data_IF_674967469691
#
_entry.id   IF_674967469691
#
_cell.length_a   1.000
_cell.length_b   1.000
_cell.length_c   1.000
_cell.angle_alpha   90.00
_cell.angle_beta   90.00
_cell.angle_gamma   90.00
#
_symmetry.space_group_name_H-M   'P 1'
#
loop_
_entity.id
_entity.type
_entity.pdbx_description
1 polymer ?
#
# COMPACT_ATOMS: atom_id res chain seq x y z
N UNK A 1 86.12 11.14 13.58
CA UNK A 1 84.34 10.58 14.31
C UNK A 1 83.60 10.57 13.02
N UNK A 2 82.94 9.65 12.66
CA UNK A 2 82.46 9.76 11.24
C UNK A 2 81.10 9.26 11.79
N UNK A 3 79.99 10.76 11.78
CA UNK A 3 78.79 10.51 11.74
C UNK A 3 77.68 10.03 10.76
N UNK A 4 77.30 9.14 10.83
CA UNK A 4 76.56 8.11 10.15
C UNK A 4 74.95 8.44 10.12
N UNK A 5 74.76 9.28 8.77
CA UNK A 5 73.21 9.41 8.17
C UNK A 5 72.28 7.80 8.38
N UNK A 6 71.73 7.99 9.23
CA UNK A 6 70.44 7.10 9.01
C UNK A 6 69.57 7.36 7.93
N UNK A 7 68.91 7.05 7.09
CA UNK A 7 68.07 7.51 5.99
C UNK A 7 66.85 6.58 6.38
N UNK A 8 65.69 7.27 7.14
CA UNK A 8 64.25 7.01 7.34
C UNK A 8 63.50 6.42 5.90
N UNK A 9 63.50 5.38 5.44
CA UNK A 9 62.38 4.88 4.34
C UNK A 9 61.14 5.30 4.76
N UNK A 10 60.06 6.05 3.77
CA UNK A 10 59.50 6.60 4.21
C UNK A 10 58.49 5.98 3.10
N UNK A 11 57.76 4.63 4.16
CA UNK A 11 56.84 3.80 3.25
C UNK A 11 55.58 4.59 3.18
N UNK A 12 55.08 4.10 1.60
CA UNK A 12 54.13 5.51 1.20
C UNK A 12 52.75 4.78 1.40
N UNK A 13 51.83 5.17 1.85
CA UNK A 13 50.51 5.10 2.71
C UNK A 13 49.65 3.76 1.39
N UNK A 14 49.12 3.03 1.98
CA UNK A 14 48.40 1.66 1.49
C UNK A 14 47.21 2.66 0.43
N UNK A 15 47.17 2.47 -0.85
CA UNK A 15 45.48 2.94 -0.46
C UNK A 15 44.43 2.28 -0.09
N UNK A 16 43.64 3.50 0.37
CA UNK A 16 42.74 2.74 0.71
C UNK A 16 41.52 2.06 -0.22
N UNK A 17 41.51 1.34 -0.53
CA UNK A 17 40.44 0.63 -1.39
C UNK A 17 38.80 1.16 -1.05
N UNK A 18 38.34 1.63 -2.03
CA UNK A 18 37.18 2.30 -2.27
C UNK A 18 36.32 1.34 -1.27
N UNK A 19 35.66 1.55 -0.28
CA UNK A 19 34.74 0.75 0.11
C UNK A 19 33.20 1.39 -0.43
N UNK A 20 33.31 0.63 -1.62
CA UNK A 20 31.75 1.01 -2.29
C UNK A 20 30.66 0.94 -1.18
N UNK A 21 29.70 2.26 -0.81
CA UNK A 21 28.59 1.80 -0.24
C UNK A 21 28.25 0.61 -0.25
N UNK A 22 27.77 -0.01 0.57
CA UNK A 22 26.59 -1.68 0.55
C UNK A 22 25.22 -0.61 -0.52
N UNK A 23 25.72 -1.94 -1.73
CA UNK A 23 24.34 -1.83 -2.63
C UNK A 23 23.16 -1.84 -2.34
N UNK A 24 22.38 -1.01 -1.77
CA UNK A 24 20.73 -0.83 -1.48
C UNK A 24 19.93 -2.05 -2.40
N UNK A 25 19.73 -3.06 -2.09
CA UNK A 25 19.03 -4.43 -2.53
C UNK A 25 17.89 -3.71 -2.44
N UNK A 26 17.15 -3.97 -4.00
CA UNK A 26 15.88 -3.88 -4.43
C UNK A 26 15.01 -4.49 -3.32
N UNK A 27 13.79 -4.18 -3.46
CA UNK A 27 12.81 -4.10 -2.71
C UNK A 27 12.47 -6.31 -3.26
N UNK A 28 12.68 -6.52 -4.53
CA UNK A 28 12.78 -7.83 -4.81
C UNK A 28 13.44 -8.92 -4.10
N UNK A 29 14.91 -8.28 -4.08
CA UNK A 29 15.95 -8.76 -3.60
C UNK A 29 15.97 -9.30 -1.91
N UNK A 30 15.09 -8.39 -1.08
CA UNK A 30 14.95 -8.45 0.24
C UNK A 30 13.91 -9.37 0.58
N UNK A 31 12.61 -9.45 -0.45
CA UNK A 31 11.75 -10.76 -0.52
C UNK A 31 12.54 -11.94 -0.63
N UNK A 32 13.44 -11.86 -1.58
CA UNK A 32 14.11 -13.07 -2.23
C UNK A 32 14.94 -13.72 -1.09
N UNK A 33 15.48 -12.56 -0.24
CA UNK A 33 16.10 -13.43 0.44
C UNK A 33 15.98 -13.62 1.99
N UNK A 34 14.25 -13.50 2.32
CA UNK A 34 13.48 -13.44 3.18
C UNK A 34 13.10 -15.22 3.43
N UNK A 35 13.96 -16.13 4.11
CA UNK A 35 14.21 -17.20 4.43
C UNK A 35 12.48 -17.53 5.04
N UNK A 36 12.04 -16.35 5.93
CA UNK A 36 11.44 -16.67 7.13
C UNK A 36 9.96 -16.74 6.66
N UNK A 37 9.87 -15.31 5.66
CA UNK A 37 8.89 -15.18 4.94
C UNK A 37 8.30 -15.91 3.35
N UNK A 38 9.14 -16.78 3.02
CA UNK A 38 9.22 -17.40 1.51
C UNK A 38 8.92 -19.18 2.49
N UNK A 39 9.12 -19.41 3.59
CA UNK A 39 8.99 -20.95 4.92
C UNK A 39 7.44 -20.78 4.52
N UNK A 40 6.72 -19.45 5.36
CA UNK A 40 5.50 -19.51 5.67
C UNK A 40 4.43 -18.73 4.63
N UNK A 41 5.12 -18.52 3.52
CA UNK A 41 4.64 -18.52 1.94
C UNK A 41 4.35 -20.11 1.55
N UNK A 42 5.43 -20.64 1.45
CA UNK A 42 5.46 -22.00 0.94
C UNK A 42 3.73 -23.01 1.58
N UNK A 43 4.37 -22.72 3.12
CA UNK A 43 3.37 -23.48 4.07
C UNK A 43 2.06 -22.97 4.05
N UNK A 44 1.36 -21.90 4.03
CA UNK A 44 0.15 -21.85 3.46
C UNK A 44 -0.55 -22.00 2.55
N UNK A 45 0.53 -21.54 1.33
CA UNK A 45 0.16 -22.18 -0.25
C UNK A 45 -0.17 -23.96 -0.04
N UNK A 46 0.72 -24.64 0.19
CA UNK A 46 0.51 -26.16 0.59
C UNK A 46 -0.91 -26.56 1.26
N UNK A 47 -0.86 -25.87 2.36
CA UNK A 47 -2.21 -26.27 3.17
C UNK A 47 -3.14 -25.86 2.33
N UNK A 48 -3.30 -24.50 1.81
CA UNK A 48 -4.53 -23.76 0.93
C UNK A 48 -4.84 -24.98 0.10
N UNK A 49 -4.15 -25.44 -1.05
CA UNK A 49 -4.25 -25.99 -1.95
C UNK A 49 -4.75 -27.69 -1.60
N UNK A 50 -4.42 -28.00 -0.46
CA UNK A 50 -4.99 -29.17 0.43
C UNK A 50 -6.11 -29.31 0.37
N UNK A 51 -7.25 -28.01 1.84
CA UNK A 51 -8.28 -27.82 1.39
C UNK A 51 -8.45 -27.66 0.41
N UNK A 52 -8.29 -27.11 -0.95
CA UNK A 52 -8.79 -26.54 -2.12
C UNK A 52 -9.22 -28.17 -2.49
N UNK A 53 -8.18 -28.99 -2.85
CA UNK A 53 -7.98 -30.30 -3.40
C UNK A 53 -9.43 -31.58 -2.41
N UNK A 54 -9.17 -31.10 -1.13
CA UNK A 54 -10.36 -31.57 -0.56
C UNK A 54 -11.43 -31.06 -0.98
N UNK A 55 -11.76 -29.88 -1.05
CA UNK A 55 -12.91 -29.55 -1.53
C UNK A 55 -13.73 -30.12 -2.59
N UNK A 56 -13.17 -30.04 -3.13
CA UNK A 56 -13.08 -30.20 -4.97
C UNK A 56 -13.44 -31.68 -5.30
N UNK A 57 -12.13 -32.56 -4.56
CA UNK A 57 -12.68 -34.08 -4.94
C UNK A 57 -13.76 -34.46 -4.10
N UNK A 58 -14.49 -33.86 -3.34
CA UNK A 58 -15.48 -34.77 -2.41
C UNK A 58 -15.01 -35.81 -1.83
N UNK A 59 -13.55 -36.09 -1.60
CA UNK A 59 -13.25 -37.36 -1.40
C UNK A 59 -13.30 -37.63 -0.01
N UNK A 60 -14.09 -39.12 0.14
CA UNK A 60 -14.67 -39.24 1.81
C UNK A 60 -13.44 -40.14 1.99
N UNK A 61 -12.77 -40.27 2.90
CA UNK A 61 -11.74 -41.15 3.45
C UNK A 61 -12.31 -42.50 3.97
N UNK A 62 -13.09 -42.91 2.93
CA UNK A 62 -13.73 -44.51 2.88
C UNK A 62 -12.63 -45.08 4.07
N UNK A 63 -11.45 -45.56 4.03
CA UNK A 63 -10.65 -47.10 4.58
C UNK A 63 -9.42 -46.87 4.86
N UNK A 64 -9.04 -46.96 5.47
CA UNK A 64 -7.88 -47.19 5.96
C UNK A 64 -7.08 -48.67 6.73
N UNK A 65 -6.26 -49.57 6.32
CA UNK A 65 -6.22 -50.93 7.03
C UNK A 65 -5.54 -50.97 8.23
N UNK A 66 -5.66 -52.01 8.86
CA UNK A 66 -6.11 -52.55 9.68
C UNK A 66 -4.57 -52.80 10.65
N UNK A 67 -3.36 -52.57 10.61
CA UNK A 67 -2.43 -52.57 11.36
C UNK A 67 -0.97 -51.51 11.90
N UNK A 68 -1.53 -50.46 11.87
CA UNK A 68 -0.63 -49.59 12.48
C UNK A 68 -1.58 -47.99 13.06
N UNK A 69 -1.68 -48.24 14.60
CA UNK A 69 -2.22 -47.28 15.63
C UNK A 69 -2.98 -46.07 14.44
N UNK A 70 -4.61 -46.43 14.40
CA UNK A 70 -5.48 -46.13 13.71
C UNK A 70 -5.41 -44.99 14.77
N UNK A 71 -5.62 -43.08 14.32
CA UNK A 71 -6.64 -41.94 14.98
C UNK A 71 -7.65 -42.06 14.09
N UNK A 72 -8.88 -42.80 14.28
CA UNK A 72 -9.86 -42.85 13.82
C UNK A 72 -11.16 -41.50 14.12
N UNK A 73 -10.72 -40.59 12.88
CA UNK A 73 -11.70 -39.92 12.77
C UNK A 73 -12.64 -39.82 12.67
N UNK A 74 -13.93 -39.53 14.13
CA UNK A 74 -15.23 -40.12 13.91
C UNK A 74 -15.73 -39.06 13.24
N UNK A 75 -15.50 -37.72 13.17
CA UNK A 75 -15.87 -37.16 12.64
C UNK A 75 -14.68 -36.54 10.92
N UNK A 76 -15.07 -36.82 9.55
CA UNK A 76 -14.14 -36.60 8.61
C UNK A 76 -14.28 -35.15 8.31
N UNK A 77 -15.09 -34.35 8.48
CA UNK A 77 -15.33 -32.88 8.54
C UNK A 77 -14.42 -32.62 9.94
N UNK A 78 -14.30 -32.19 11.16
CA UNK A 78 -13.41 -32.06 11.44
C UNK A 78 -11.99 -32.32 10.79
N UNK A 79 -11.47 -32.38 10.31
CA UNK A 79 -10.23 -32.62 9.69
C UNK A 79 -10.51 -31.04 8.51
N UNK A 80 -11.37 -30.95 7.81
CA UNK A 80 -11.51 -29.81 7.42
C UNK A 80 -11.39 -28.67 7.97
N UNK A 81 -12.31 -28.23 9.57
CA UNK A 81 -12.52 -27.59 10.38
C UNK A 81 -10.99 -27.27 10.45
N UNK A 82 -9.79 -28.30 10.93
CA UNK A 82 -8.65 -27.95 11.04
C UNK A 82 -7.93 -27.51 10.23
N UNK A 83 -8.12 -27.59 9.37
CA UNK A 83 -7.59 -27.19 8.09
C UNK A 83 -7.70 -25.95 7.99
N UNK A 84 -9.09 -25.78 7.87
CA UNK A 84 -9.26 -24.09 7.69
C UNK A 84 -9.31 -23.31 8.79
N UNK A 85 -9.46 -23.56 10.26
CA UNK A 85 -8.50 -23.01 11.48
C UNK A 85 -6.66 -22.69 11.28
N UNK A 86 -6.45 -24.02 10.62
CA UNK A 86 -5.01 -23.76 10.55
C UNK A 86 -4.51 -22.62 9.06
N UNK A 87 -5.19 -22.39 8.03
CA UNK A 87 -5.34 -21.53 7.12
C UNK A 87 -5.53 -19.96 8.07
N UNK A 88 -6.27 -20.05 8.30
CA UNK A 88 -6.76 -18.49 9.40
C UNK A 88 -5.54 -18.47 10.71
N UNK A 89 -5.03 -19.56 11.14
CA UNK A 89 -3.61 -18.92 11.53
C UNK A 89 -2.55 -18.43 10.45
N UNK A 90 -2.37 -19.16 9.87
CA UNK A 90 -1.43 -19.20 9.01
C UNK A 90 -1.31 -17.93 8.09
N UNK A 91 -2.49 -17.38 7.83
CA UNK A 91 -2.48 -15.66 7.22
C UNK A 91 -2.28 -14.95 8.20
N UNK A 92 -2.39 -15.15 9.46
CA UNK A 92 -2.79 -13.93 10.41
C UNK A 92 -0.93 -14.15 10.59
N UNK A 93 -0.42 -15.40 10.44
CA UNK A 93 1.07 -15.64 10.91
C UNK A 93 2.42 -14.51 9.97
N UNK A 94 1.74 -15.06 8.68
CA UNK A 94 2.15 -14.51 7.08
C UNK A 94 2.45 -12.91 7.01
N UNK A 95 0.85 -12.60 7.64
CA UNK A 95 0.97 -11.51 7.99
C UNK A 95 1.92 -10.26 8.70
N UNK A 96 2.17 -11.39 9.76
CA UNK A 96 3.47 -10.73 10.88
C UNK A 96 4.34 -10.51 9.61
N UNK A 97 4.95 -11.01 9.16
CA UNK A 97 6.18 -11.58 8.52
C UNK A 97 6.39 -10.53 6.89
N UNK A 98 4.87 -10.55 6.13
CA UNK A 98 4.58 -9.51 5.46
C UNK A 98 4.49 -8.27 5.47
N UNK A 99 4.17 -7.76 6.58
CA UNK A 99 4.15 -6.42 7.22
C UNK A 99 5.07 -5.44 6.90
N UNK A 100 6.65 -5.52 7.31
CA UNK A 100 7.42 -4.36 6.56
C UNK A 100 7.33 -3.83 5.22
N UNK A 101 7.64 -5.40 4.25
CA UNK A 101 6.81 -4.86 2.64
C UNK A 101 5.77 -4.71 2.49
N UNK A 102 4.16 -4.78 3.00
CA UNK A 102 3.31 -4.24 2.70
C UNK A 102 3.25 -2.48 3.17
N UNK A 103 4.11 -1.79 4.27
CA UNK A 103 4.48 -0.98 4.31
C UNK A 103 5.40 -0.47 3.20
N UNK A 104 6.23 -0.70 3.12
CA UNK A 104 7.37 -0.32 2.01
C UNK A 104 6.94 -0.27 0.71
N UNK A 105 6.11 -1.56 -0.15
CA UNK A 105 5.22 -1.23 -1.26
C UNK A 105 4.26 -0.25 -0.98
N UNK A 106 3.58 -0.14 -0.06
CA UNK A 106 2.69 1.18 0.32
C UNK A 106 3.61 2.47 0.12
N UNK A 107 4.52 2.70 0.69
CA UNK A 107 5.36 3.98 0.34
C UNK A 107 5.41 4.36 -1.09
N UNK A 108 6.31 2.62 -1.53
CA UNK A 108 6.74 3.46 -3.33
C UNK A 108 5.17 3.21 -3.94
N UNK A 109 4.46 2.70 -4.01
CA UNK A 109 3.22 3.00 -4.71
C UNK A 109 2.30 4.23 -4.48
N UNK A 110 2.55 4.95 -3.42
CA UNK A 110 1.98 6.41 -3.22
C UNK A 110 2.84 7.48 -3.95
N UNK A 111 4.24 6.96 -3.79
CA UNK A 111 5.19 8.40 -3.99
C UNK A 111 5.08 8.11 -5.50
N UNK A 112 4.71 6.95 -6.05
CA UNK A 112 4.38 6.81 -7.63
C UNK A 112 2.89 7.70 -7.89
N UNK A 113 2.31 6.77 -7.47
CA UNK A 113 1.17 7.66 -7.68
C UNK A 113 0.46 8.99 -7.18
N UNK A 114 1.35 9.92 -6.29
CA UNK A 114 1.42 11.57 -6.50
C UNK A 114 1.94 12.19 -7.67
N UNK A 115 2.47 11.06 -8.04
CA UNK A 115 3.84 12.12 -9.27
C UNK A 115 2.58 11.54 -10.73
N UNK A 116 1.53 10.65 -10.33
CA UNK A 116 0.81 10.64 -12.00
C UNK A 116 0.13 11.85 -12.26
N UNK A 117 -0.01 12.64 -13.43
CA UNK A 117 -1.13 13.92 -14.07
C UNK A 117 -2.14 14.28 -13.11
N UNK A 118 -2.93 13.38 -12.81
CA UNK A 118 -3.99 13.32 -12.04
C UNK A 118 -3.73 13.99 -10.66
N UNK A 119 -2.90 13.35 -9.96
CA UNK A 119 -2.45 14.43 -8.91
C UNK A 119 -1.46 15.25 -8.83
N UNK A 120 -0.68 15.19 -9.52
CA UNK A 120 0.37 16.44 -9.82
C UNK A 120 0.80 16.53 -11.23
N UNK A 121 0.77 17.38 -12.01
CA UNK A 121 1.27 17.86 -13.21
C UNK A 121 2.18 19.01 -13.07
N UNK A 122 3.31 19.27 -13.39
CA UNK A 122 4.05 20.36 -13.38
C UNK A 122 4.54 20.73 -14.87
N UNK A 123 4.12 22.13 -15.46
CA UNK A 123 4.43 22.37 -16.66
C UNK A 123 5.28 23.23 -16.31
N UNK A 124 6.64 23.08 -17.07
CA UNK A 124 8.14 23.52 -17.27
C UNK A 124 7.99 25.34 -17.75
N UNK A 125 7.05 24.96 -19.00
CA UNK A 125 6.94 26.20 -19.93
C UNK A 125 6.19 27.04 -19.44
N UNK A 126 5.01 26.72 -19.06
CA UNK A 126 4.14 27.73 -18.30
C UNK A 126 4.89 28.45 -16.86
N UNK A 127 5.50 27.45 -15.97
CA UNK A 127 6.06 27.20 -14.34
C UNK A 127 4.65 27.12 -13.82
N UNK A 128 3.26 26.58 -14.43
CA UNK A 128 2.19 26.26 -13.09
C UNK A 128 2.01 24.83 -12.78
N UNK A 129 1.66 24.67 -12.05
CA UNK A 129 1.60 23.23 -11.03
C UNK A 129 0.12 23.36 -10.98
N UNK A 130 -0.14 21.81 -11.93
CA UNK A 130 -1.81 21.32 -11.34
C UNK A 130 -1.86 20.33 -11.45
N UNK A 131 -3.47 20.04 -10.64
CA UNK A 131 -3.84 18.81 -10.25
C UNK A 131 -4.72 18.96 -8.83
N UNK A 132 -4.59 17.56 -8.55
CA UNK A 132 -5.56 17.35 -7.26
C UNK A 132 -4.83 17.94 -6.28
N UNK A 133 -2.91 17.42 -5.88
CA UNK A 133 -2.25 17.87 -4.68
C UNK A 133 -2.24 19.74 -4.62
N UNK A 134 -2.68 20.45 -5.78
CA UNK A 134 -2.42 21.90 -6.45
C UNK A 134 -4.15 22.75 -5.39
N UNK A 135 -5.03 21.91 -6.20
CA UNK A 135 -6.28 21.99 -5.87
C UNK A 135 -6.65 22.04 -4.31
N UNK A 136 -6.34 21.21 -3.54
CA UNK A 136 -6.07 20.64 -2.28
C UNK A 136 -5.14 21.97 -1.19
N UNK A 137 -4.50 22.44 -1.91
CA UNK A 137 -3.46 23.39 -0.90
C UNK A 137 -4.25 24.14 0.17
N UNK A 138 -3.86 23.78 1.34
CA UNK A 138 -4.45 24.23 2.90
C UNK A 138 -4.50 26.17 3.07
N UNK A 139 -4.97 26.50 2.64
CA UNK A 139 -5.62 27.88 2.99
C UNK A 139 -3.86 28.65 3.77
N UNK A 140 -3.10 28.08 5.04
CA UNK A 140 -1.83 28.34 5.37
C UNK A 140 -0.73 28.33 4.43
N UNK A 141 -0.63 27.09 3.75
CA UNK A 141 0.47 26.96 2.83
C UNK A 141 0.39 28.08 1.79
N UNK A 142 -0.79 28.18 1.35
CA UNK A 142 -1.00 29.30 -0.19
C UNK A 142 -0.90 30.50 0.65
N UNK A 143 -1.09 31.06 2.07
CA UNK A 143 -0.61 32.27 2.95
C UNK A 143 0.98 32.31 2.32
N UNK A 144 1.52 31.39 3.42
CA UNK A 144 3.20 31.26 3.43
C UNK A 144 3.73 31.10 1.96
N UNK A 145 3.23 30.36 1.21
CA UNK A 145 3.58 30.64 -0.03
C UNK A 145 3.82 31.89 -0.96
N UNK A 146 2.76 32.76 -0.91
CA UNK A 146 2.24 34.40 -1.76
C UNK A 146 3.39 35.08 -0.52
N UNK A 147 3.75 34.79 0.66
CA UNK A 147 4.31 35.64 1.59
C UNK A 147 6.05 35.44 1.49
N UNK A 148 6.28 34.63 0.47
CA UNK A 148 7.89 33.52 -0.27
C UNK A 148 7.94 33.57 1.33
N UNK A 149 7.72 32.84 2.11
CA UNK A 149 8.17 32.38 3.61
C UNK A 149 8.14 30.98 3.48
N UNK A 150 7.92 30.57 2.40
CA UNK A 150 7.55 28.54 2.64
C UNK A 150 8.84 28.20 1.59
N UNK A 151 9.69 27.10 2.05
CA UNK A 151 10.17 26.15 1.59
C UNK A 151 9.48 25.54 0.75
N UNK A 152 10.08 24.60 0.13
CA UNK A 152 9.31 23.57 -0.62
C UNK A 152 8.69 22.12 -0.01
N UNK A 153 7.40 22.09 -0.67
CA UNK A 153 6.38 21.34 0.17
C UNK A 153 6.34 20.24 -0.04
N UNK A 154 5.69 19.26 0.68
CA UNK A 154 6.06 17.33 0.08
C UNK A 154 4.42 17.38 0.86
N UNK A 155 4.01 16.25 -0.27
CA UNK A 155 2.52 15.63 -0.27
C UNK A 155 2.88 14.46 -0.06
N UNK A 156 1.76 13.47 1.18
CA UNK A 156 2.17 12.53 1.52
C UNK A 156 0.61 11.48 1.67
N UNK A 157 0.39 10.90 1.20
CA UNK A 157 -0.88 10.20 0.65
C UNK A 157 -1.27 9.14 1.59
N UNK A 158 -2.45 8.94 2.69
CA UNK A 158 -2.61 8.16 3.22
C UNK A 158 -4.12 7.45 3.57
N UNK A 159 -3.85 6.18 3.57
CA UNK A 159 -5.25 5.17 4.17
C UNK A 159 -5.55 5.45 5.38
N UNK A 160 -6.53 5.81 5.65
CA UNK A 160 -7.16 5.54 7.26
C UNK A 160 -8.23 4.03 6.92
N UNK A 161 -8.10 4.23 8.37
CA UNK A 161 -9.20 2.92 8.02
C UNK A 161 -10.77 3.05 7.68
N UNK A 162 -12.08 2.46 7.38
CA UNK A 162 -13.04 2.88 6.42
C UNK A 162 -12.95 3.48 5.82
N UNK A 163 -12.12 3.29 4.52
CA UNK A 163 -11.78 4.11 3.43
C UNK A 163 -11.85 5.92 3.23
N UNK A 164 -11.93 6.00 4.51
CA UNK A 164 -10.70 7.66 4.65
C UNK A 164 -9.49 7.61 3.66
N UNK A 165 -9.49 8.84 2.88
CA UNK A 165 -8.34 8.86 2.25
C UNK A 165 -7.78 10.93 2.81
N UNK A 166 -6.80 10.66 3.00
CA UNK A 166 -6.47 12.03 3.15
C UNK A 166 -5.20 12.11 2.37
N UNK A 167 -4.26 13.71 2.14
CA UNK A 167 -3.42 14.05 1.60
C UNK A 167 -2.92 14.39 2.60
N UNK A 168 -1.66 14.28 3.62
CA UNK A 168 -0.74 15.30 4.55
C UNK A 168 0.43 15.68 3.81
N UNK A 169 0.09 17.50 3.65
CA UNK A 169 1.23 18.65 3.57
C UNK A 169 1.94 18.84 4.63
N UNK A 170 2.94 18.94 4.52
CA UNK A 170 4.39 19.66 5.39
C UNK A 170 4.92 20.16 4.39
N UNK A 171 5.41 21.46 4.96
CA UNK A 171 6.33 22.46 4.93
C UNK A 171 7.08 23.36 5.59
N UNK A 172 8.14 23.94 5.59
CA UNK A 172 8.74 24.64 6.32
C UNK A 172 8.65 26.19 5.77
N UNK A 173 7.99 26.82 6.69
CA UNK A 173 7.85 28.19 6.98
C UNK A 173 9.08 29.25 7.73
N UNK A 174 9.02 30.66 7.43
CA UNK A 174 9.80 31.42 7.90
C UNK A 174 11.60 31.79 7.70
N UNK A 175 12.48 32.20 7.60
CA UNK A 175 13.74 32.86 7.46
C UNK A 175 14.31 32.18 7.87
N UNK A 176 15.11 31.40 8.17
CA UNK A 176 15.88 30.21 9.63
C UNK A 176 15.76 28.89 9.27
N UNK A 177 15.93 28.57 11.03
CA UNK A 177 15.20 27.23 11.68
C UNK A 177 14.17 27.40 11.67
N UNK A 178 13.24 27.15 10.12
CA UNK A 178 12.33 27.55 9.99
C UNK A 178 11.35 26.46 11.37
N UNK A 179 10.16 26.58 11.09
CA UNK A 179 9.12 25.39 12.21
C UNK A 179 8.40 24.65 10.77
N UNK A 180 8.30 23.36 11.01
CA UNK A 180 7.62 22.33 10.31
C UNK A 180 5.89 22.33 10.33
N UNK A 181 5.51 23.06 9.46
CA UNK A 181 4.41 23.02 9.89
C UNK A 181 3.44 21.92 8.85
N UNK A 182 2.55 21.10 9.29
CA UNK A 182 1.59 19.71 8.57
C UNK A 182 0.33 20.52 8.77
N UNK A 183 -0.31 20.20 7.54
CA UNK A 183 -1.86 20.06 7.46
C UNK A 183 -2.21 18.53 6.47
N UNK A 184 -3.93 18.24 7.32
CA UNK A 184 -4.16 17.28 6.59
C UNK A 184 -5.55 17.46 6.15
N UNK A 185 -5.59 16.89 4.57
CA UNK A 185 -7.09 17.23 4.38
C UNK A 185 -7.12 15.99 3.89
N UNK A 186 -8.95 16.00 4.46
CA UNK A 186 -9.48 14.80 3.70
C UNK A 186 -9.93 14.98 2.34
N UNK A 187 -10.10 13.57 1.61
CA UNK A 187 -10.57 13.87 0.24
C UNK A 187 -12.15 13.49 -0.13
N UNK A 188 -12.84 12.95 1.15
CA UNK A 188 -14.25 13.11 1.24
C UNK A 188 -15.15 14.67 1.75
N UNK A 189 -14.08 15.22 2.17
CA UNK A 189 -14.37 16.91 2.79
C UNK A 189 -14.02 17.67 1.28
N UNK A 190 -13.75 17.39 -0.04
CA UNK A 190 -14.11 18.70 -0.89
C UNK A 190 -14.54 18.89 -1.64
N UNK A 191 -15.06 20.33 -1.60
CA UNK A 191 -16.08 21.25 -2.16
C UNK A 191 -15.62 21.05 -3.73
N UNK A 192 -17.05 20.01 -4.23
CA UNK A 192 -17.55 20.34 -5.86
C UNK A 192 -17.21 21.83 -6.47
N UNK A 193 -15.93 22.48 -6.65
CA UNK A 193 -16.16 23.40 -7.51
C UNK A 193 -16.95 23.29 -8.82
N UNK A 194 -17.56 22.33 -9.30
CA UNK A 194 -18.78 22.47 -10.43
C UNK A 194 -19.95 23.22 -9.47
N UNK A 195 -19.96 23.24 -8.51
CA UNK A 195 -21.40 24.43 -8.17
C UNK A 195 -21.38 25.76 -7.93
N UNK A 196 -19.87 25.90 -8.78
CA UNK A 196 -19.71 27.45 -8.52
C UNK A 196 -19.74 28.45 -10.27
N UNK A 197 -20.03 27.50 -10.55
CA UNK A 197 -20.42 27.54 -12.37
C UNK A 197 -21.67 27.83 -12.55
N UNK A 198 -22.17 27.41 -12.18
CA UNK A 198 -23.75 27.66 -12.43
C UNK A 198 -24.10 29.03 -11.31
N UNK A 199 -23.66 28.98 -10.58
CA UNK A 199 -24.44 30.33 -9.87
C UNK A 199 -23.23 31.55 -10.14
N UNK A 200 -22.49 31.79 -10.65
CA UNK A 200 -21.28 33.02 -11.08
C UNK A 200 -22.38 34.24 -11.77
N UNK A 201 -23.74 33.39 -12.48
CA UNK A 201 -24.25 34.21 -13.25
C UNK A 201 -25.56 35.15 -12.23
N UNK A 202 -25.15 34.70 -11.07
CA UNK A 202 -26.25 35.35 -9.92
C UNK A 202 -25.31 36.01 -9.10
N UNK A 203 -25.13 37.05 -8.64
CA UNK A 203 -24.96 38.01 -7.40
C UNK A 203 -23.35 38.43 -7.72
N UNK A 204 -23.19 39.58 -8.39
CA UNK A 204 -22.43 40.56 -8.42
C UNK A 204 -23.08 41.30 -7.05
N UNK A 205 -22.37 42.18 -5.97
CA UNK A 205 -23.26 42.49 -4.72
C UNK A 205 -23.54 41.54 -3.52
N UNK A 206 -23.35 41.71 -2.48
CA UNK A 206 -22.74 42.12 -1.59
C UNK A 206 -22.37 42.44 0.20
N UNK A 207 -21.09 42.27 0.11
CA UNK A 207 -20.94 42.52 1.49
C UNK A 207 -20.37 41.27 2.23
N UNK A 208 -18.94 41.72 2.52
CA UNK A 208 -17.98 41.04 3.83
C UNK A 208 -18.44 41.10 4.99
N UNK A 209 -18.39 40.41 5.72
CA UNK A 209 -18.19 40.12 7.59
C UNK A 209 -19.18 40.02 8.12
N UNK A 210 -19.94 38.37 7.65
CA UNK A 210 -19.83 37.39 9.23
C UNK A 210 -20.43 36.04 8.28
N UNK A 211 -19.72 35.46 7.83
CA UNK A 211 -19.81 33.49 8.03
C UNK A 211 -18.84 32.73 8.26
N UNK A 212 -18.03 33.73 8.88
CA UNK A 212 -17.06 32.53 9.90
C UNK A 212 -18.06 31.37 11.00
N UNK A 213 -19.05 31.00 10.49
CA UNK A 213 -19.35 29.46 11.79
C UNK A 213 -19.88 28.88 10.65
N UNK A 214 -19.17 27.69 10.62
CA UNK A 214 -19.58 26.47 10.46
C UNK A 214 -19.51 26.25 8.58
N UNK A 215 -18.55 25.88 7.77
CA UNK A 215 -18.68 25.60 6.56
C UNK A 215 -19.34 23.75 7.34
N UNK A 216 -20.37 23.16 7.09
CA UNK A 216 -21.03 22.07 6.93
C UNK A 216 -20.03 21.46 6.17
N UNK A 217 -19.71 20.81 6.27
CA UNK A 217 -18.39 19.82 5.37
C UNK A 217 -19.61 18.92 4.49
N UNK A 218 -20.00 19.47 3.34
CA UNK A 218 -20.85 19.04 2.75
C UNK A 218 -19.98 18.01 1.89
N UNK A 219 -20.35 16.58 2.35
CA UNK A 219 -19.35 15.35 1.55
C UNK A 219 -19.96 15.64 0.08
N UNK A 220 -18.37 15.24 -0.87
CA UNK A 220 -18.74 15.52 -2.31
C UNK A 220 -18.57 14.01 -2.75
N UNK A 221 -19.36 13.17 -2.23
CA UNK A 221 -19.20 11.93 -2.56
C UNK A 221 -18.93 11.01 -4.09
N UNK A 222 -19.25 12.52 -5.00
CA UNK A 222 -18.71 12.50 -6.65
C UNK A 222 -17.40 12.75 -6.68
N UNK A 223 -16.88 13.20 -6.16
CA UNK A 223 -15.19 13.67 -6.34
C UNK A 223 -14.60 12.63 -5.94
N UNK A 224 -15.11 12.14 -4.34
CA UNK A 224 -14.04 11.25 -3.71
C UNK A 224 -13.82 9.89 -4.82
N UNK A 225 -15.25 9.33 -5.05
CA UNK A 225 -15.92 8.32 -6.02
C UNK A 225 -14.47 8.35 -7.06
N UNK A 226 -14.34 9.35 -7.55
CA UNK A 226 -13.71 9.31 -8.71
C UNK A 226 -12.31 9.41 -8.30
N UNK A 227 -12.08 9.96 -7.85
CA UNK A 227 -10.64 9.62 -6.67
C UNK A 227 -10.41 8.15 -6.27
N UNK A 228 -11.48 7.40 -5.74
CA UNK A 228 -11.23 6.39 -5.63
C UNK A 228 -10.93 5.23 -6.83
N UNK A 229 -12.10 5.58 -7.96
CA UNK A 229 -11.86 5.16 -8.94
C UNK A 229 -10.24 5.14 -9.60
N UNK A 230 -9.81 6.24 -9.54
CA UNK A 230 -8.57 6.45 -10.35
C UNK A 230 -8.04 5.78 -9.41
N UNK A 231 -7.72 5.73 -7.51
CA UNK A 231 -6.70 4.65 -7.13
C UNK A 231 -7.20 3.05 -7.40
N UNK A 232 -8.32 2.67 -7.64
CA UNK A 232 -8.57 1.52 -8.14
C UNK A 232 -7.85 0.94 -9.11
N UNK A 233 -8.05 1.64 -10.51
CA UNK A 233 -7.90 1.60 -11.81
C UNK A 233 -6.07 1.58 -11.62
N UNK A 234 -5.59 2.50 -11.09
CA UNK A 234 -4.13 2.33 -10.52
C UNK A 234 -3.73 1.57 -10.06
N UNK A 235 -4.17 0.91 -8.70
CA UNK A 235 -4.02 -0.29 -7.93
C UNK A 235 -3.57 -1.19 -8.59
N UNK A 236 -5.19 -2.25 -9.67
CA UNK A 236 -5.24 -3.00 -10.20
C UNK A 236 -4.35 -3.23 -11.32
N UNK A 237 -3.74 -2.02 -11.84
CA UNK A 237 -2.71 -2.03 -13.21
C UNK A 237 -1.24 -2.38 -12.80
N UNK A 238 -0.87 -1.71 -11.49
CA UNK A 238 0.52 -1.88 -10.97
C UNK A 238 0.04 -3.45 -10.12
N UNK A 239 -0.32 -3.91 -9.45
CA UNK A 239 -0.67 -5.13 -8.86
C UNK A 239 -0.53 -6.16 -9.57
N UNK A 240 -1.26 -6.18 -11.13
CA UNK A 240 0.03 -7.10 -12.24
C UNK A 240 0.69 -6.84 -12.55
N UNK A 241 1.62 -5.56 -13.05
CA UNK A 241 2.42 -5.32 -13.42
C UNK A 241 3.85 -5.69 -12.68
N UNK A 242 3.93 -5.82 -10.73
CA UNK A 242 5.23 -5.40 -10.31
C UNK A 242 5.51 -7.18 -9.57
N UNK A 243 5.88 -8.16 -9.59
CA UNK A 243 5.80 -9.25 -8.99
C UNK A 243 6.13 -9.31 -7.58
N UNK A 244 6.19 -8.26 -6.95
CA UNK A 244 6.96 -7.90 -5.39
C UNK A 244 5.29 -7.93 -5.02
N UNK A 245 3.88 -7.36 -5.59
CA UNK A 245 2.76 -7.65 -4.80
C UNK A 245 2.50 -8.61 -4.89
N UNK A 246 2.48 -9.20 -6.31
CA UNK A 246 1.81 -10.65 -6.07
C UNK A 246 2.26 -11.91 -5.48
N UNK A 247 3.91 -11.51 -4.93
CA UNK A 247 4.68 -12.18 -4.22
C UNK A 247 4.00 -12.70 -2.72
N UNK A 248 3.70 -11.19 -2.23
CA UNK A 248 2.88 -11.54 -1.07
C UNK A 248 1.67 -11.27 -1.19
N UNK A 249 0.82 -10.90 -2.36
CA UNK A 249 -0.39 -11.15 -2.08
C UNK A 249 -1.49 -12.86 -2.49
N UNK A 250 -0.53 -13.44 -3.36
CA UNK A 250 -0.96 -14.75 -3.86
C UNK A 250 -1.28 -15.97 -2.87
N UNK A 251 -0.24 -16.09 -1.67
CA UNK A 251 -0.85 -16.34 -0.58
C UNK A 251 -1.91 -16.03 0.33
N UNK A 252 -2.40 -15.11 0.50
CA UNK A 252 -3.34 -14.80 0.65
C UNK A 252 -4.58 -15.15 0.20
N UNK A 253 -4.74 -14.71 -1.52
CA UNK A 253 -5.69 -15.06 -2.39
C UNK A 253 -6.09 -16.57 -2.05
N UNK A 254 -5.05 -17.00 -2.49
CA UNK A 254 -5.52 -18.27 -2.66
C UNK A 254 -5.89 -19.03 -0.86
N UNK A 255 -5.37 -18.77 -0.03
CA UNK A 255 -5.78 -19.06 1.38
C UNK A 255 -7.14 -18.72 1.38
N UNK A 256 -7.21 -17.58 1.27
CA UNK A 256 -8.74 -16.72 0.98
C UNK A 256 -9.65 -17.69 -0.12
N UNK A 257 -9.36 -18.05 -0.93
CA UNK A 257 -10.44 -18.75 -2.05
C UNK A 257 -10.41 -20.13 -1.85
N UNK A 258 -9.62 -20.59 -0.47
CA UNK A 258 -9.82 -22.48 -0.29
C UNK A 258 -10.71 -22.62 0.18
N UNK A 259 -10.84 -21.03 1.66
CA UNK A 259 -11.72 -21.13 2.87
C UNK A 259 -13.32 -20.99 1.62
N UNK A 260 -13.01 -20.34 0.88
CA UNK A 260 -14.57 -20.05 0.39
C UNK A 260 -14.61 -21.11 -0.35
N UNK A 261 -14.02 -21.58 -1.03
CA UNK A 261 -14.49 -22.95 -1.74
C UNK A 261 -14.56 -24.01 -0.94
N UNK A 262 -14.34 -24.22 0.12
CA UNK A 262 -14.74 -25.10 1.25
C UNK A 262 -16.67 -24.46 1.51
N UNK A 263 -16.45 -23.87 2.32
CA UNK A 263 -17.45 -22.62 3.12
C UNK A 263 -18.99 -22.83 1.45
N UNK A 264 -18.49 -22.48 0.59
CA UNK A 264 -19.42 -22.87 -0.57
C UNK A 264 -19.57 -24.07 -1.68
N UNK A 265 -18.88 -25.35 -1.11
CA UNK A 265 -18.59 -26.40 -1.62
C UNK A 265 -19.82 -26.74 -2.08
N UNK A 266 -20.89 -26.63 -1.61
CA UNK A 266 -22.24 -27.15 -2.08
C UNK A 266 -22.65 -26.45 -3.44
N UNK A 267 -22.98 -25.24 -3.34
CA UNK A 267 -23.49 -24.47 -4.30
C UNK A 267 -22.48 -24.52 -5.83
N UNK A 268 -20.93 -24.11 -5.21
CA UNK A 268 -19.95 -24.60 -6.54
C UNK A 268 -20.36 -26.08 -7.47
N UNK A 269 -20.52 -27.41 -6.73
CA UNK A 269 -20.76 -28.50 -7.08
C UNK A 269 -22.21 -28.11 -7.79
N UNK A 270 -23.14 -27.99 -7.27
CA UNK A 270 -24.44 -27.74 -8.35
C UNK A 270 -24.16 -26.61 -9.25
N UNK A 271 -23.55 -25.22 -9.12
CA UNK A 271 -23.07 -24.85 -10.40
C UNK A 271 -22.78 -25.86 -11.44
N UNK A 272 -21.72 -26.15 -11.27
CA UNK A 272 -20.96 -27.54 -12.23
C UNK A 272 -21.37 -28.54 -12.47
N UNK A 273 -22.61 -28.75 -11.91
CA UNK A 273 -23.40 -29.99 -12.89
C UNK A 273 -24.10 -29.27 -13.55
N UNK A 274 -24.93 -28.22 -13.44
CA UNK A 274 -26.00 -27.54 -14.16
C UNK A 274 -25.05 -27.00 -15.61
N UNK A 275 -23.99 -26.60 -15.43
CA UNK A 275 -22.79 -26.94 -16.75
C UNK A 275 -22.77 -28.11 -17.66
N UNK A 276 -22.68 -29.05 -17.05
CA UNK A 276 -22.61 -30.63 -17.68
C UNK A 276 -23.76 -31.06 -18.25
N UNK A 277 -24.90 -30.37 -18.00
CA UNK A 277 -26.12 -30.83 -18.64
C UNK A 277 -26.93 -29.59 -19.76
#
# INVERSE_FOLDING_TARGET
>A
MTDKTVQVSIVSPIPIAAVEPPKQLTLTQRIDADEGLKAKRKLLTVVSLILLAIAFSGAKVVEANTFIMKISFTNQDGIAYLLLLSIAFLMIRYYNYARPYHDELYKVWTERMLGDRYFHLYDEEADISEGLIDDLKPQNLIRDQNNQDCGPYKAKYRCSPFFRRHIEYTWFSGTGSGHENFATVDLMCIKSEEAKNKNKNKNKEKDTEQKQKTAKDEINFKAYIRILKYEFRYRTTRYLTHRENLDIIAPYLLGTFSIFSFIFSKEIIEVLKGFSS
#
